data_IF_470442399028
#
_entry.id   IF_470442399028
#
_cell.length_a   1.000
_cell.length_b   1.000
_cell.length_c   1.000
_cell.angle_alpha   90.00
_cell.angle_beta   90.00
_cell.angle_gamma   90.00
#
_symmetry.space_group_name_H-M   'P 1'
#
loop_
_entity.id
_entity.type
_entity.pdbx_description
1 polymer ?
#
# COMPACT_ATOMS: atom_id res chain seq x y z
N UNK A 1 -32.34 -13.86 -2.24
CA UNK A 1 -31.20 -13.86 -2.82
C UNK A 1 -31.10 -13.39 -3.53
N UNK A 2 -31.83 -13.48 -5.15
CA UNK A 2 -32.28 -12.51 -6.15
C UNK A 2 -32.14 -10.94 -5.99
N UNK A 3 -33.20 -10.32 -5.16
CA UNK A 3 -32.95 -9.13 -5.15
C UNK A 3 -31.99 -8.40 -4.58
N UNK A 4 -30.90 -8.95 -3.45
CA UNK A 4 -29.56 -8.57 -3.29
C UNK A 4 -28.66 -8.42 -4.69
N UNK A 5 -28.37 -9.99 -5.25
CA UNK A 5 -27.63 -9.56 -6.57
C UNK A 5 -28.29 -8.62 -7.36
N UNK A 6 -29.35 -8.57 -7.77
CA UNK A 6 -30.02 -7.73 -8.54
C UNK A 6 -29.56 -5.91 -8.02
N UNK A 7 -29.81 -6.04 -6.92
CA UNK A 7 -29.79 -4.60 -6.37
C UNK A 7 -27.99 -4.70 -6.25
N UNK A 8 -26.81 -5.18 -6.01
CA UNK A 8 -25.78 -5.14 -5.96
C UNK A 8 -25.45 -4.75 -7.67
N UNK A 9 -25.91 -5.61 -8.70
CA UNK A 9 -25.45 -5.82 -9.37
C UNK A 9 -26.03 -4.48 -10.27
N UNK A 10 -27.32 -4.51 -10.80
CA UNK A 10 -27.92 -3.34 -11.52
C UNK A 10 -28.16 -2.18 -10.92
N UNK A 11 -27.64 -1.43 -9.42
CA UNK A 11 -27.86 -0.41 -8.72
C UNK A 11 -26.79 -0.39 -8.33
N UNK A 12 -26.06 -0.76 -7.69
CA UNK A 12 -24.39 -0.59 -6.48
C UNK A 12 -23.51 -0.50 -7.84
N UNK A 13 -23.31 -1.54 -8.29
CA UNK A 13 -22.22 -1.85 -9.30
C UNK A 13 -21.91 -0.30 -10.09
N UNK A 14 -22.95 0.13 -10.81
CA UNK A 14 -22.73 1.20 -12.09
C UNK A 14 -22.69 2.64 -11.00
N UNK A 15 -22.89 2.61 -9.63
CA UNK A 15 -22.89 3.97 -9.10
C UNK A 15 -21.46 3.74 -8.49
N UNK A 16 -21.00 2.66 -7.98
CA UNK A 16 -19.43 3.01 -8.24
C UNK A 16 -18.54 3.34 -9.49
N UNK A 17 -18.80 2.67 -10.58
CA UNK A 17 -18.30 2.89 -11.73
C UNK A 17 -18.09 4.47 -11.76
N UNK A 18 -19.00 5.33 -12.02
CA UNK A 18 -19.41 6.62 -11.73
C UNK A 18 -18.62 7.16 -11.03
N UNK A 19 -18.71 6.51 -10.11
CA UNK A 19 -17.79 7.08 -8.58
C UNK A 19 -16.40 7.44 -9.01
N UNK A 20 -16.24 5.98 -9.50
CA UNK A 20 -14.53 6.06 -9.90
C UNK A 20 -14.03 6.89 -10.69
N UNK A 21 -14.78 6.99 -11.87
CA UNK A 21 -14.66 7.73 -12.99
C UNK A 21 -14.73 9.61 -12.52
N UNK A 22 -15.81 9.87 -11.60
CA UNK A 22 -15.61 10.95 -10.97
C UNK A 22 -14.01 11.25 -10.09
N UNK A 23 -13.49 10.30 -9.54
CA UNK A 23 -12.23 10.36 -9.08
C UNK A 23 -11.57 10.51 -9.30
N UNK A 24 -10.91 10.13 -10.75
CA UNK A 24 -10.32 9.76 -12.10
C UNK A 24 -10.03 11.36 -12.34
N UNK A 25 -11.45 11.96 -12.60
CA UNK A 25 -11.25 13.62 -13.30
C UNK A 25 -11.47 14.44 -12.17
N UNK A 26 -11.11 14.55 -10.92
CA UNK A 26 -11.14 15.08 -9.51
C UNK A 26 -12.43 15.77 -9.13
N UNK A 27 -13.50 15.09 -9.86
CA UNK A 27 -14.68 15.81 -8.99
C UNK A 27 -15.22 15.22 -7.73
N UNK A 28 -14.40 14.21 -7.70
CA UNK A 28 -14.88 13.33 -6.57
C UNK A 28 -13.59 13.29 -5.46
N UNK A 29 -13.34 13.32 -4.38
CA UNK A 29 -11.67 12.74 -3.44
C UNK A 29 -11.64 11.52 -3.54
N UNK A 30 -10.14 11.55 -3.30
CA UNK A 30 -9.81 9.97 -3.73
C UNK A 30 -10.85 8.95 -2.39
N UNK A 31 -10.77 8.37 -3.37
CA UNK A 31 -11.43 7.15 -2.52
C UNK A 31 -10.53 6.23 -1.06
N UNK A 32 -11.00 5.66 0.01
CA UNK A 32 -10.22 5.32 1.19
C UNK A 32 -8.92 4.64 0.87
N UNK A 33 -8.70 3.98 -0.20
CA UNK A 33 -7.85 3.61 -0.82
C UNK A 33 -6.59 4.47 -1.44
N UNK A 34 -6.86 5.33 -1.82
CA UNK A 34 -5.96 6.28 -2.43
C UNK A 34 -5.98 7.50 -1.71
N UNK A 35 -6.75 7.74 -0.56
CA UNK A 35 -6.07 8.21 0.44
C UNK A 35 -5.06 8.00 1.64
N UNK A 36 -5.40 6.53 1.74
CA UNK A 36 -4.16 5.60 2.02
C UNK A 36 -2.97 5.61 1.72
N UNK A 37 -2.59 5.43 0.02
CA UNK A 37 -1.86 5.36 -0.45
C UNK A 37 -1.10 6.91 -0.77
N UNK A 38 -1.78 7.82 -0.62
CA UNK A 38 -1.42 9.17 -0.61
C UNK A 38 -0.81 9.27 0.35
N UNK A 39 -1.48 9.28 1.98
CA UNK A 39 -0.79 9.01 3.54
C UNK A 39 0.52 8.84 3.46
N UNK A 40 0.42 7.18 2.92
CA UNK A 40 1.49 6.61 2.72
C UNK A 40 3.10 7.45 2.87
N UNK A 41 2.64 7.49 1.32
CA UNK A 41 3.63 8.45 0.27
C UNK A 41 4.30 9.62 0.73
N UNK A 42 3.42 10.56 1.77
CA UNK A 42 3.97 11.68 2.62
C UNK A 42 4.34 10.87 3.49
N UNK A 43 4.16 10.08 4.47
CA UNK A 43 4.92 9.90 5.65
C UNK A 43 6.03 9.12 5.01
N UNK A 44 6.36 8.39 4.32
CA UNK A 44 7.33 7.32 3.49
C UNK A 44 8.69 8.43 3.60
N UNK A 45 8.80 9.25 3.34
CA UNK A 45 10.39 9.92 4.03
C UNK A 45 10.85 10.74 5.63
N UNK A 46 9.46 10.32 6.45
CA UNK A 46 9.60 10.65 8.23
C UNK A 46 10.09 9.32 8.47
N UNK A 47 10.30 8.33 7.46
CA UNK A 47 10.36 7.25 8.07
C UNK A 47 12.11 7.33 8.50
N UNK A 48 12.75 7.01 9.60
CA UNK A 48 14.12 6.92 9.72
C UNK A 48 15.21 5.50 9.47
N UNK A 49 15.78 5.76 8.23
CA UNK A 49 16.37 4.21 7.37
C UNK A 49 17.37 3.97 8.35
N UNK A 50 17.65 4.22 9.36
CA UNK A 50 18.37 3.59 10.34
C UNK A 50 17.33 2.43 10.88
N UNK A 51 16.07 2.61 10.79
CA UNK A 51 15.48 1.32 11.32
C UNK A 51 15.11 0.38 10.14
N UNK A 52 16.13 0.32 9.13
CA UNK A 52 16.07 -0.42 8.05
C UNK A 52 16.98 -1.43 8.41
N UNK A 53 16.95 -2.37 8.36
CA UNK A 53 18.28 -3.52 8.33
C UNK A 53 18.14 -4.29 6.58
N UNK A 54 19.51 -3.98 6.16
CA UNK A 54 19.32 -4.77 4.69
C UNK A 54 20.08 -6.09 4.90
N UNK A 55 18.93 -7.49 4.50
CA UNK A 55 19.33 -8.85 4.68
C UNK A 55 20.26 -9.25 3.21
N UNK A 56 20.37 -8.98 2.07
CA UNK A 56 20.73 -8.71 0.88
C UNK A 56 19.90 -9.67 0.06
N UNK A 57 20.12 -9.72 -1.44
CA UNK A 57 19.33 -10.53 -2.32
C UNK A 57 17.62 -9.82 -2.47
N UNK A 58 18.18 -7.97 -2.12
CA UNK A 58 16.31 -7.18 -2.61
C UNK A 58 15.61 -7.88 -0.85
N UNK A 59 15.95 -8.43 0.12
CA UNK A 59 15.44 -8.83 1.41
C UNK A 59 15.94 -7.67 2.48
N UNK A 60 14.69 -6.91 3.02
CA UNK A 60 15.22 -6.04 3.89
C UNK A 60 14.07 -6.23 5.54
N UNK A 61 14.31 -6.11 6.08
CA UNK A 61 13.47 -5.84 7.85
C UNK A 61 13.54 -4.48 8.14
N UNK A 62 12.59 -4.29 8.42
CA UNK A 62 12.56 -2.91 8.84
C UNK A 62 11.39 -3.48 10.74
N UNK A 63 12.05 -2.45 11.14
CA UNK A 63 11.53 -2.06 12.85
C UNK A 63 9.58 -1.69 12.72
N UNK A 64 8.99 -2.33 13.48
CA UNK A 64 7.81 -1.76 13.54
C UNK A 64 7.89 -0.15 14.14
N UNK A 65 7.35 0.80 13.91
CA UNK A 65 6.89 1.98 14.96
C UNK A 65 6.01 1.88 16.09
N UNK A 66 5.24 0.89 16.05
CA UNK A 66 4.37 0.66 17.72
C UNK A 66 5.23 -0.08 18.15
N UNK A 67 5.45 -1.18 17.78
CA UNK A 67 6.29 -2.52 18.77
C UNK A 67 7.75 -2.15 18.09
N UNK A 68 8.75 -2.35 18.99
CA UNK A 68 10.09 -2.39 18.81
C UNK A 68 10.60 -3.74 18.77
N UNK A 69 10.35 -4.50 19.48
CA UNK A 69 10.24 -5.72 19.17
C UNK A 69 9.66 -6.26 18.05
N UNK A 70 8.83 -6.42 16.96
CA UNK A 70 8.41 -6.64 15.86
C UNK A 70 8.94 -6.04 15.25
N UNK A 71 9.48 -6.77 13.93
CA UNK A 71 9.87 -6.58 12.49
C UNK A 71 9.54 -7.30 11.17
N UNK A 72 8.92 -6.34 10.20
CA UNK A 72 8.88 -6.48 9.37
C UNK A 72 9.16 -7.04 7.99
N UNK A 73 9.03 -8.18 7.78
CA UNK A 73 10.09 -8.51 6.33
C UNK A 73 9.57 -8.28 4.70
N UNK A 74 10.06 -7.36 4.08
CA UNK A 74 9.93 -6.77 3.10
C UNK A 74 11.29 -7.20 1.62
N UNK A 75 10.30 -7.84 0.70
CA UNK A 75 10.84 -8.26 -0.59
C UNK A 75 10.74 -7.45 -1.54
N UNK A 76 11.77 -6.82 -1.91
CA UNK A 76 11.72 -5.51 -2.73
C UNK A 76 11.33 -5.92 -4.10
N UNK A 77 11.60 -6.99 -4.63
CA UNK A 77 12.47 -7.78 -6.11
C UNK A 77 10.54 -8.09 -6.68
N UNK A 78 10.07 -8.25 -5.18
CA UNK A 78 8.52 -9.15 -5.51
C UNK A 78 7.28 -8.01 -4.88
N UNK A 79 7.76 -6.88 -4.55
CA UNK A 79 7.27 -5.91 -3.57
C UNK A 79 6.52 -6.69 -2.78
N UNK A 80 6.73 -7.50 -1.86
CA UNK A 80 5.99 -7.62 -0.47
C UNK A 80 6.38 -7.73 0.45
N UNK A 81 5.23 -8.08 1.25
CA UNK A 81 5.49 -7.65 2.87
C UNK A 81 4.64 -8.76 3.61
N UNK A 82 5.26 -9.02 4.86
CA UNK A 82 4.57 -9.89 5.86
C UNK A 82 3.62 -8.90 6.71
N UNK A 83 3.52 -7.43 6.54
CA UNK A 83 2.74 -7.26 7.52
C UNK A 83 1.32 -7.25 7.62
N UNK A 84 0.04 -7.00 8.21
CA UNK A 84 -1.19 -7.53 7.50
C UNK A 84 -1.98 -6.37 6.60
N UNK A 85 -1.39 -5.44 6.36
CA UNK A 85 -1.99 -4.94 5.44
C UNK A 85 -1.69 -4.98 4.18
N UNK A 86 -0.99 -6.70 3.82
CA UNK A 86 -0.70 -7.11 2.55
C UNK A 86 -0.78 -8.25 2.60
N UNK A 87 -1.92 -8.66 1.24
CA UNK A 87 -1.32 -8.04 0.37
C UNK A 87 -2.63 -7.22 0.17
N UNK A 88 -3.38 -6.54 0.68
CA UNK A 88 -4.75 -6.11 1.06
C UNK A 88 -4.70 -4.95 0.45
N UNK A 89 -4.08 -4.23 0.44
CA UNK A 89 -4.23 -3.07 -0.19
C UNK A 89 -2.56 -2.53 -1.21
N UNK A 90 -2.38 -3.43 -1.32
CA UNK A 90 -1.15 -3.83 -2.26
C UNK A 90 -0.55 -3.04 -2.45
N UNK A 91 0.04 -1.91 -1.42
CA UNK A 91 1.12 -1.04 -0.98
C UNK A 91 0.92 -0.65 0.26
N UNK A 92 1.85 -0.83 1.24
CA UNK A 92 2.17 -0.95 2.26
C UNK A 92 3.04 0.25 2.86
N UNK A 93 3.46 0.43 3.68
CA UNK A 93 4.42 1.56 4.60
C UNK A 93 5.68 1.09 4.26
N UNK A 94 5.79 -0.09 4.46
CA UNK A 94 7.05 -1.02 4.39
C UNK A 94 7.51 -1.29 3.09
N UNK A 95 7.03 -1.01 1.76
CA UNK A 95 7.54 -1.18 0.65
C UNK A 95 7.84 -0.41 -0.34
N UNK A 96 6.78 0.56 0.37
CA UNK A 96 7.10 2.03 -0.09
C UNK A 96 8.62 2.53 0.75
N UNK A 97 8.24 2.25 1.92
CA UNK A 97 9.68 3.07 2.51
C UNK A 97 11.19 2.19 1.95
N UNK A 98 11.13 0.84 1.68
CA UNK A 98 11.91 0.19 1.47
C UNK A 98 12.57 0.84 -0.37
N UNK A 99 11.45 0.67 -1.23
CA UNK A 99 11.81 1.53 -2.16
C UNK A 99 12.26 3.03 -2.16
N UNK A 100 11.83 3.70 -1.60
CA UNK A 100 12.15 5.25 -1.50
C UNK A 100 14.12 4.90 -1.35
N UNK A 101 14.08 4.74 -0.20
CA UNK A 101 15.64 4.60 0.28
C UNK A 101 16.73 3.34 0.08
N UNK A 102 16.08 2.34 -0.94
CA UNK A 102 16.88 1.38 -2.25
C UNK A 102 16.42 1.12 -2.97
N UNK A 103 15.64 1.60 -3.14
CA UNK A 103 14.87 1.19 -5.37
C UNK A 103 15.87 0.88 -5.70
N UNK A 104 16.77 2.35 -5.94
CA UNK A 104 17.83 3.04 -7.19
C UNK A 104 19.12 1.64 -7.06
N UNK A 105 18.97 1.11 -5.98
CA UNK A 105 19.96 0.11 -6.06
C UNK A 105 20.04 -1.75 -6.52
N UNK A 106 18.96 -1.66 -7.00
CA UNK A 106 18.69 -2.85 -7.95
C UNK A 106 18.75 -2.73 -9.32
N UNK A 107 19.64 -2.48 -9.99
CA UNK A 107 19.99 -2.15 -11.22
C UNK A 107 21.42 -2.85 -11.02
N UNK A 108 20.99 -4.13 -11.79
CA UNK A 108 21.84 -5.35 -12.16
C UNK A 108 21.40 -5.54 -13.50
#
# INVERSE_FOLDING_TARGET
VDHLVHTLVMIMLPSYVIQHVHQELGFEGLNLAGKCHTEILKQTPEINAESICNLGNAWYCIQSVTNSSHMYLVQLGTQSCDCPDWPRVELCKHVTTVAHFFGNSVAV
#
